data_IF_310519254792
#
_entry.id   IF_310519254792
#
_cell.length_a   1.000
_cell.length_b   1.000
_cell.length_c   1.000
_cell.angle_alpha   90.00
_cell.angle_beta   90.00
_cell.angle_gamma   90.00
#
_symmetry.space_group_name_H-M   'P 1'
#
loop_
_entity.id
_entity.type
_entity.pdbx_description
1 polymer ?
#
# COMPACT_ATOMS: atom_id res chain seq x y z
N UNK A 1 -8.59 8.02 12.31
CA UNK A 1 -8.00 8.61 11.02
C UNK A 1 -6.84 9.97 11.48
N UNK A 2 -7.11 10.90 12.23
CA UNK A 2 -6.17 11.98 12.31
C UNK A 2 -4.36 11.36 13.28
N UNK A 3 -4.43 10.22 13.88
CA UNK A 3 -3.10 9.59 14.00
C UNK A 3 -2.48 9.15 13.53
N UNK A 4 -2.91 8.12 12.13
CA UNK A 4 -2.67 7.39 11.12
C UNK A 4 -2.69 8.51 9.71
N UNK A 5 -2.79 9.29 10.08
CA UNK A 5 -2.37 10.12 8.81
C UNK A 5 -1.10 11.12 9.50
N UNK A 6 -1.17 11.68 10.97
CA UNK A 6 0.25 11.99 11.67
C UNK A 6 1.28 11.36 11.56
N UNK A 7 0.43 9.89 11.97
CA UNK A 7 2.47 9.09 11.87
C UNK A 7 2.35 8.83 10.66
N UNK A 8 2.01 8.79 9.09
CA UNK A 8 2.52 8.84 7.87
C UNK A 8 2.97 9.95 7.23
N UNK A 9 2.98 10.94 7.90
CA UNK A 9 3.21 12.18 7.83
C UNK A 9 4.82 12.49 7.92
N UNK A 10 4.78 11.87 9.51
CA UNK A 10 6.06 11.94 10.27
C UNK A 10 7.38 10.79 9.50
N UNK A 11 6.65 10.10 9.23
CA UNK A 11 7.43 9.16 8.43
C UNK A 11 7.81 9.55 7.09
N UNK A 12 7.10 10.13 6.47
CA UNK A 12 6.99 10.73 4.95
C UNK A 12 8.54 12.02 5.19
N UNK A 13 8.27 12.43 6.29
CA UNK A 13 9.22 13.53 6.45
C UNK A 13 10.70 13.22 6.47
N UNK A 14 10.35 12.53 7.83
CA UNK A 14 12.41 11.69 7.25
C UNK A 14 12.47 11.01 6.57
N UNK A 15 11.79 10.54 5.53
CA UNK A 15 12.33 9.33 4.49
C UNK A 15 12.89 11.03 3.33
N UNK A 16 11.80 12.09 3.64
CA UNK A 16 12.70 13.38 3.04
C UNK A 16 14.20 14.08 3.65
N UNK A 17 14.05 13.98 4.63
CA UNK A 17 15.46 14.59 5.26
C UNK A 17 16.81 13.57 5.14
N UNK A 18 16.30 12.03 5.10
CA UNK A 18 17.19 11.42 3.88
C UNK A 18 17.38 10.10 4.97
N UNK A 19 16.42 9.67 5.53
CA UNK A 19 16.54 8.43 6.15
C UNK A 19 16.33 7.09 5.38
N UNK A 20 16.62 6.51 5.06
CA UNK A 20 16.68 5.77 4.13
C UNK A 20 16.05 3.96 4.18
N UNK A 21 15.80 4.06 6.06
CA UNK A 21 14.74 2.20 6.21
C UNK A 21 13.16 3.05 6.63
N UNK A 22 12.82 3.89 5.66
CA UNK A 22 11.43 4.25 5.79
C UNK A 22 10.73 3.67 5.15
N UNK A 23 9.32 2.65 5.80
CA UNK A 23 8.72 1.99 5.01
C UNK A 23 7.28 2.14 5.36
N UNK A 24 5.91 2.12 4.73
CA UNK A 24 5.17 2.22 5.18
C UNK A 24 3.87 1.59 4.41
N UNK A 25 2.71 0.88 4.83
CA UNK A 25 1.78 0.40 3.94
C UNK A 25 0.56 1.81 3.56
N UNK A 26 1.03 1.97 2.04
CA UNK A 26 0.24 3.39 1.41
C UNK A 26 -0.46 2.46 0.59
N UNK A 27 -1.79 2.88 -0.14
CA UNK A 27 -2.31 2.68 -1.17
C UNK A 27 -1.42 3.28 -2.59
N UNK A 28 -0.95 2.77 -3.84
CA UNK A 28 0.06 3.38 -4.29
C UNK A 28 -0.48 2.65 -5.71
N UNK A 29 -0.15 3.59 -7.00
CA UNK A 29 -0.01 2.98 -8.60
C UNK A 29 1.16 1.62 -7.85
N UNK A 30 0.35 0.32 -9.11
CA UNK A 30 1.00 -0.44 -8.31
C UNK A 30 0.77 -2.06 -9.07
N UNK A 31 1.45 -2.28 -10.15
CA UNK A 31 1.42 -3.53 -10.66
C UNK A 31 0.93 -5.50 -10.10
N UNK A 32 1.25 -5.65 -9.12
CA UNK A 32 1.45 -6.33 -8.06
C UNK A 32 -0.14 -7.03 -8.24
N UNK A 33 -1.46 -6.39 -8.61
CA UNK A 33 -2.00 -6.84 -8.86
C UNK A 33 -3.02 -6.80 -10.15
N UNK A 34 -3.84 -7.34 -10.07
CA UNK A 34 -4.74 -7.02 -11.63
C UNK A 34 -5.37 -5.20 -11.62
N UNK A 35 -5.27 -5.01 -10.62
CA UNK A 35 -6.05 -3.21 -10.51
C UNK A 35 -4.79 -2.77 -10.27
N UNK A 36 -5.31 -1.07 -11.06
CA UNK A 36 -3.88 -0.08 -11.02
C UNK A 36 -3.51 0.48 -10.01
N UNK A 37 -3.72 0.59 -8.95
CA UNK A 37 -3.61 0.99 -7.74
C UNK A 37 -4.40 -0.19 -6.49
N UNK A 38 -3.21 -0.18 -5.37
CA UNK A 38 -3.17 -1.23 -4.63
C UNK A 38 -2.16 -0.96 -3.29
N UNK A 39 -2.65 -1.35 -2.08
CA UNK A 39 -2.20 -0.86 -0.83
C UNK A 39 -1.50 -1.68 -0.85
N UNK A 40 -0.14 -1.31 -0.70
CA UNK A 40 0.90 -2.54 -0.36
C UNK A 40 2.48 -1.64 0.82
N UNK A 41 2.73 -2.67 0.94
CA UNK A 41 4.24 -1.58 1.75
C UNK A 41 5.35 -1.12 0.97
N UNK A 42 5.54 -0.09 1.00
CA UNK A 42 6.42 0.84 0.07
C UNK A 42 7.38 1.60 0.86
N UNK A 43 9.09 1.09 -0.15
CA UNK A 43 10.07 2.35 0.68
C UNK A 43 9.29 3.91 0.05
N UNK A 44 9.93 4.43 1.15
CA UNK A 44 9.52 5.73 1.21
C UNK A 44 11.27 6.51 0.93
N UNK A 45 11.47 7.60 0.41
CA UNK A 45 12.79 8.34 0.48
C UNK A 45 12.26 9.67 -0.05
N UNK A 46 13.53 10.46 -0.51
CA UNK A 46 13.81 11.89 -0.90
C UNK A 46 12.62 12.07 -2.11
N UNK A 47 12.47 11.50 -3.08
CA UNK A 47 11.60 11.28 -4.28
C UNK A 47 10.22 10.71 -3.99
N UNK A 48 9.55 10.74 -3.23
CA UNK A 48 8.83 9.90 -2.78
C UNK A 48 8.88 8.65 -2.77
N UNK A 49 7.67 7.33 -3.48
CA UNK A 49 8.00 6.15 -3.51
C UNK A 49 9.38 5.33 -4.05
N UNK A 50 10.46 4.72 -3.78
CA UNK A 50 11.40 4.23 -4.20
C UNK A 50 11.33 3.00 -4.20
N UNK A 51 10.42 1.91 -3.75
CA UNK A 51 10.21 0.89 -4.02
C UNK A 51 8.79 0.21 -3.17
N UNK A 52 8.35 -0.86 -4.71
CA UNK A 52 7.10 -1.71 -3.59
C UNK A 52 7.53 -2.96 -3.45
N UNK A 53 7.22 -3.53 -1.96
CA UNK A 53 8.03 -5.09 -1.66
C UNK A 53 6.22 -5.67 -1.71
N UNK A 54 7.11 -6.48 -2.66
CA UNK A 54 5.99 -7.78 -2.78
C UNK A 54 6.15 -8.58 -2.38
N UNK A 55 6.88 -8.89 -0.97
CA UNK A 55 7.69 -10.56 -0.75
C UNK A 55 6.37 -10.36 0.70
N UNK A 56 5.58 -9.42 0.93
CA UNK A 56 4.70 -9.52 1.93
C UNK A 56 3.01 -10.40 1.39
N UNK A 57 3.49 -10.58 0.57
CA UNK A 57 2.09 -11.24 -0.75
C UNK A 57 2.37 -12.26 -0.98
N UNK A 58 3.68 -13.17 -1.10
CA UNK A 58 4.07 -14.44 -1.71
C UNK A 58 3.75 -15.77 -0.35
N UNK A 59 3.17 -15.62 1.26
CA UNK A 59 2.97 -16.68 1.88
C UNK A 59 2.10 -16.42 2.51
N UNK A 60 0.42 -15.94 1.65
CA UNK A 60 -0.37 -15.54 2.09
C UNK A 60 -1.44 -16.73 2.41
N UNK A 61 -2.31 -17.20 3.77
CA UNK A 61 -3.49 -17.91 3.19
C UNK A 61 -4.17 -18.10 2.59
N UNK A 62 -5.14 -19.12 1.98
CA UNK A 62 -6.00 -18.86 1.02
C UNK A 62 -7.56 -17.88 1.67
N UNK A 63 -7.41 -17.72 3.19
CA UNK A 63 -8.43 -17.35 3.28
C UNK A 63 -8.53 -15.49 3.08
N UNK A 64 -6.85 -14.99 3.56
CA UNK A 64 -6.75 -13.80 3.27
C UNK A 64 -6.12 -13.28 1.87
N UNK A 65 -6.36 -14.66 0.14
CA UNK A 65 -6.65 -14.23 -0.63
C UNK A 65 -8.06 -13.96 -0.92
N UNK A 66 -8.77 -14.78 -0.64
CA UNK A 66 -10.15 -14.97 -0.74
C UNK A 66 -10.67 -13.21 -0.32
N UNK A 67 -10.01 -13.11 0.72
CA UNK A 67 -10.76 -11.81 1.14
C UNK A 67 -10.23 -10.54 0.40
N UNK A 68 -8.93 -10.87 -0.71
CA UNK A 68 -8.44 -9.81 -1.58
C UNK A 68 -9.18 -9.60 -2.57
N UNK A 69 -9.83 -10.53 -2.93
CA UNK A 69 -10.48 -10.98 -4.33
C UNK A 69 -11.92 -10.23 -4.07
N UNK A 70 -12.72 -10.77 -2.90
CA UNK A 70 -14.34 -10.38 -2.22
C UNK A 70 -13.99 -8.86 -2.49
N UNK A 71 -12.83 -8.39 -2.25
CA UNK A 71 -12.85 -6.66 -2.11
C UNK A 71 -12.96 -6.44 -3.48
N UNK A 72 -12.46 -6.47 -3.73
CA UNK A 72 -12.13 -6.24 -5.65
C UNK A 72 -14.07 -6.16 -6.62
N UNK A 73 -14.56 -7.62 -5.92
CA UNK A 73 -16.24 -7.65 -6.65
C UNK A 73 -16.79 -6.40 -5.83
N UNK A 74 -16.73 -6.19 -4.60
CA UNK A 74 -17.54 -5.03 -3.65
C UNK A 74 -17.21 -3.67 -4.43
N UNK A 75 -16.06 -3.51 -4.70
CA UNK A 75 -15.94 -1.92 -5.37
C UNK A 75 -16.40 -1.88 -6.57
N UNK A 76 -16.29 -2.98 -7.53
CA UNK A 76 -16.62 -3.40 -9.01
C UNK A 76 -18.51 -2.91 -9.09
N UNK A 77 -18.91 -3.57 -7.94
CA UNK A 77 -20.29 -3.51 -7.73
C UNK A 77 -21.02 -1.79 -7.31
N UNK A 78 -19.86 -1.22 -6.91
CA UNK A 78 -20.29 0.24 -6.75
C UNK A 78 -20.07 1.21 -7.80
N UNK A 79 -19.22 0.55 -9.13
CA UNK A 79 -19.36 1.46 -10.31
C UNK A 79 -20.06 1.50 -11.32
N UNK A 80 -21.08 0.59 -10.69
CA UNK A 80 -22.50 -0.16 -11.76
C UNK A 80 -23.75 0.90 -11.47
N UNK A 81 -23.55 1.79 -10.37
CA UNK A 81 -24.69 2.47 -9.87
C UNK A 81 -24.14 4.38 -10.07
#
# INVERSE_FOLDING_TARGET
MAYGAARFVESSLRALDGDGDVYECTFVQSDLTELPFFASRVKIGKNGVEAIISSDLQGLSENTMNFMQLGKYEWDLWEIF
#
